data_IF_927857411884
#
_entry.id   IF_927857411884
#
_cell.length_a   1.000
_cell.length_b   1.000
_cell.length_c   1.000
_cell.angle_alpha   90.00
_cell.angle_beta   90.00
_cell.angle_gamma   90.00
#
_symmetry.space_group_name_H-M   'P 1'
#
loop_
_entity.id
_entity.type
_entity.pdbx_description
1 polymer ?
#
# COMPACT_ATOMS: atom_id res chain seq x y z
N UNK A 1 22.84 81.01 9.72
CA UNK A 1 23.60 79.97 9.65
C UNK A 1 23.46 78.88 10.06
N UNK A 2 23.06 77.62 9.75
CA UNK A 2 22.60 76.67 10.57
C UNK A 2 23.04 75.76 11.29
N UNK A 3 22.27 75.55 12.36
CA UNK A 3 22.91 74.78 13.56
C UNK A 3 23.20 73.76 13.20
N UNK A 4 24.53 73.28 13.78
CA UNK A 4 25.14 72.11 13.42
C UNK A 4 24.47 71.16 15.19
N UNK A 5 23.62 70.14 14.67
CA UNK A 5 23.29 69.10 15.66
C UNK A 5 24.26 67.92 16.11
N UNK A 6 24.40 67.91 16.75
CA UNK A 6 25.70 66.51 17.29
C UNK A 6 24.76 65.20 17.15
N UNK A 7 25.44 64.26 16.21
CA UNK A 7 24.37 62.96 16.44
C UNK A 7 24.17 62.92 17.52
N UNK A 8 22.88 62.02 17.87
CA UNK A 8 22.27 61.81 18.87
C UNK A 8 22.66 60.09 18.92
N UNK A 9 23.88 59.83 20.41
CA UNK A 9 24.31 59.30 20.78
C UNK A 9 23.68 57.77 20.98
N UNK A 10 23.55 56.63 20.57
CA UNK A 10 23.05 55.36 20.31
C UNK A 10 23.60 54.61 21.57
N UNK A 11 22.79 54.75 22.87
CA UNK A 11 23.24 54.34 24.15
C UNK A 11 23.18 52.90 23.72
N UNK A 12 24.13 52.08 24.09
CA UNK A 12 24.55 50.42 23.67
C UNK A 12 24.01 50.26 24.73
N UNK A 13 22.61 50.08 25.16
CA UNK A 13 22.58 49.12 26.24
C UNK A 13 22.96 47.96 25.81
N UNK A 14 24.02 47.09 26.91
CA UNK A 14 24.42 45.63 26.97
C UNK A 14 23.26 45.05 27.44
N UNK A 15 23.44 43.67 27.16
CA UNK A 15 22.68 42.45 27.89
C UNK A 15 22.86 42.36 29.31
N UNK A 16 21.39 42.19 30.09
CA UNK A 16 21.73 42.04 31.27
C UNK A 16 22.12 40.25 31.22
N UNK A 17 22.87 40.07 31.88
CA UNK A 17 23.19 38.46 32.56
C UNK A 17 22.38 36.94 32.60
N UNK A 18 20.79 38.11 33.33
CA UNK A 18 19.25 37.22 33.02
C UNK A 18 18.51 37.45 31.82
N UNK A 19 18.95 38.06 30.64
CA UNK A 19 18.33 38.30 29.38
C UNK A 19 19.06 37.36 28.81
N UNK A 20 20.67 36.67 28.82
CA UNK A 20 21.34 35.92 28.08
C UNK A 20 20.58 34.75 28.68
N UNK A 21 20.39 34.30 29.95
CA UNK A 21 19.85 33.32 30.56
C UNK A 21 18.84 32.78 29.55
N UNK A 22 17.68 33.44 30.02
CA UNK A 22 16.35 33.49 29.40
C UNK A 22 16.39 32.91 27.90
N UNK A 23 17.04 33.67 27.02
CA UNK A 23 17.19 33.65 25.71
C UNK A 23 17.56 31.84 25.62
N UNK A 24 19.33 31.69 26.12
CA UNK A 24 19.34 30.47 26.37
C UNK A 24 18.58 29.47 26.92
N UNK A 25 17.89 29.51 27.58
CA UNK A 25 16.61 28.40 28.09
C UNK A 25 15.74 28.30 26.38
N UNK A 26 15.40 29.20 26.28
CA UNK A 26 14.39 29.38 24.53
C UNK A 26 15.03 28.78 23.51
N UNK A 27 15.93 29.09 23.40
CA UNK A 27 16.42 28.55 22.36
C UNK A 27 16.93 26.53 22.56
N UNK A 28 17.36 26.44 24.02
CA UNK A 28 16.99 25.02 24.12
C UNK A 28 15.63 24.70 23.85
N UNK A 29 15.01 24.98 24.24
CA UNK A 29 13.45 24.63 23.95
C UNK A 29 12.97 24.50 22.52
N UNK A 30 13.29 25.75 22.10
CA UNK A 30 12.91 25.65 20.29
C UNK A 30 13.66 24.45 19.85
N UNK A 31 15.13 23.99 20.03
CA UNK A 31 16.49 23.20 19.57
C UNK A 31 15.33 21.65 19.94
N UNK A 32 15.00 21.49 20.63
CA UNK A 32 14.49 20.49 21.19
C UNK A 32 13.03 20.27 20.65
N UNK A 33 12.27 20.85 20.72
CA UNK A 33 10.99 20.68 20.22
C UNK A 33 11.39 20.27 18.25
N UNK A 34 11.73 21.35 18.06
CA UNK A 34 12.01 21.40 16.47
C UNK A 34 12.80 19.47 15.68
N UNK A 35 13.68 19.62 17.16
CA UNK A 35 14.08 18.12 16.74
C UNK A 35 13.03 17.01 16.81
N UNK A 36 12.16 16.75 17.59
CA UNK A 36 11.36 15.90 18.07
C UNK A 36 10.00 15.80 16.44
N UNK A 37 9.72 16.98 16.03
CA UNK A 37 9.14 17.03 15.39
C UNK A 37 9.69 16.31 13.94
N UNK A 38 10.88 17.04 13.48
CA UNK A 38 11.94 15.95 12.48
C UNK A 38 11.87 14.79 12.58
N UNK A 39 12.15 14.54 13.89
CA UNK A 39 12.49 12.80 13.38
C UNK A 39 11.04 12.43 13.65
N UNK A 40 9.38 12.40 14.17
CA UNK A 40 8.36 12.19 13.46
C UNK A 40 8.06 12.30 12.58
N UNK A 41 8.40 13.52 11.53
CA UNK A 41 7.75 13.71 10.65
C UNK A 41 8.51 12.60 9.32
N UNK A 42 9.65 12.08 9.56
CA UNK A 42 10.84 11.08 9.29
C UNK A 42 10.03 9.55 9.45
N UNK A 43 9.81 9.05 10.74
CA UNK A 43 9.43 8.23 11.09
C UNK A 43 8.33 8.01 10.41
N UNK A 44 7.18 9.05 10.31
CA UNK A 44 6.01 8.94 9.78
C UNK A 44 5.78 8.17 8.19
N UNK A 45 7.24 9.03 7.31
CA UNK A 45 7.50 9.31 6.09
C UNK A 45 7.88 7.60 5.72
N UNK A 46 9.07 6.89 6.33
CA UNK A 46 9.03 5.75 6.32
C UNK A 46 7.50 4.52 6.44
N UNK A 47 6.84 4.60 7.19
CA UNK A 47 6.06 3.96 7.23
C UNK A 47 4.81 4.20 5.91
N UNK A 48 4.71 5.17 5.28
CA UNK A 48 4.47 5.61 4.33
C UNK A 48 4.82 4.96 2.85
N UNK A 49 6.31 4.84 2.94
CA UNK A 49 6.82 4.73 1.94
C UNK A 49 6.95 3.22 1.89
N UNK A 50 7.07 1.95 2.80
CA UNK A 50 6.42 1.01 2.89
C UNK A 50 4.93 0.47 3.04
N UNK A 51 4.13 1.03 3.55
CA UNK A 51 2.65 1.22 2.81
C UNK A 51 2.29 1.13 1.40
N UNK A 52 2.86 1.93 0.94
CA UNK A 52 3.15 2.50 -0.73
C UNK A 52 3.44 1.51 -1.58
N UNK A 53 4.62 0.59 -1.18
CA UNK A 53 5.32 -0.82 -1.49
C UNK A 53 4.40 -1.72 -1.25
N UNK A 54 3.73 -1.99 -0.34
CA UNK A 54 2.81 -3.15 0.14
C UNK A 54 1.22 -3.06 -0.68
N UNK A 55 0.68 -1.52 -0.99
CA UNK A 55 -0.49 -1.41 -1.87
C UNK A 55 -0.07 -1.67 -3.25
N UNK A 56 1.45 -1.00 -4.11
CA UNK A 56 1.46 -1.34 -5.21
C UNK A 56 1.77 -2.76 -5.21
N UNK A 57 2.65 -3.71 -4.71
CA UNK A 57 2.49 -5.12 -4.84
C UNK A 57 1.50 -5.88 -4.97
N UNK A 58 0.35 -5.33 -4.29
CA UNK A 58 -1.11 -5.98 -4.31
C UNK A 58 -1.70 -5.37 -5.37
N UNK A 59 -1.94 -4.07 -5.66
CA UNK A 59 -1.89 -3.78 -7.02
C UNK A 59 -1.94 -4.52 -7.78
N UNK A 60 -0.66 -4.18 -8.42
CA UNK A 60 -0.01 -4.92 -9.50
C UNK A 60 -0.40 -6.55 -9.56
N UNK A 61 -0.38 -7.46 -8.26
CA UNK A 61 -1.33 -8.75 -8.72
C UNK A 61 -2.67 -8.78 -8.82
N UNK A 62 -3.57 -7.80 -8.30
CA UNK A 62 -4.75 -7.97 -8.50
C UNK A 62 -4.78 -7.53 -10.37
N UNK A 63 -3.90 -6.27 -10.81
CA UNK A 63 -4.16 -5.80 -12.39
C UNK A 63 -3.33 -7.57 -13.09
N UNK A 64 -2.84 -7.73 -12.38
CA UNK A 64 -2.34 -9.40 -13.20
C UNK A 64 -3.01 -10.68 -13.14
N UNK A 65 -3.70 -10.99 -11.95
CA UNK A 65 -5.44 -11.64 -12.27
C UNK A 65 -6.85 -11.52 -12.86
N UNK A 66 -6.64 -9.84 -13.15
CA UNK A 66 -7.67 -9.40 -14.10
C UNK A 66 -7.48 -9.36 -15.21
N UNK A 67 -6.20 -9.77 -16.04
CA UNK A 67 -5.28 -9.84 -16.95
C UNK A 67 -5.80 -11.45 -17.15
N UNK A 68 -5.46 -11.83 -16.61
CA UNK A 68 -5.79 -13.54 -16.77
C UNK A 68 -7.03 -13.90 -16.68
N UNK A 69 -7.57 -13.13 -15.92
CA UNK A 69 -9.33 -13.28 -16.36
C UNK A 69 -9.72 -12.91 -17.32
N UNK A 70 -9.52 -11.79 -18.02
CA UNK A 70 -9.84 -11.46 -19.50
C UNK A 70 -9.17 -12.08 -20.41
N UNK A 71 -8.32 -12.99 -20.11
CA UNK A 71 -7.38 -13.61 -21.12
C UNK A 71 -8.18 -14.86 -21.35
N UNK A 72 -8.46 -15.68 -20.27
CA UNK A 72 -9.56 -16.63 -19.78
C UNK A 72 -10.71 -16.74 -20.61
N UNK A 73 -11.30 -16.81 -21.94
CA UNK A 73 -12.39 -17.36 -22.90
C UNK A 73 -12.77 -18.07 -22.75
N UNK A 74 -14.07 -18.73 -22.93
CA UNK A 74 -14.35 -20.10 -22.75
C UNK A 74 -13.72 -20.38 -24.51
N UNK A 75 -14.04 -19.97 -25.51
CA UNK A 75 -13.10 -20.26 -26.16
C UNK A 75 -11.88 -20.78 -26.36
N UNK A 76 -11.12 -20.02 -25.57
CA UNK A 76 -9.33 -20.71 -25.28
C UNK A 76 -9.78 -21.50 -24.31
N UNK A 77 -10.60 -22.26 -23.92
CA UNK A 77 -10.64 -23.09 -23.10
C UNK A 77 -10.58 -24.36 -24.38
N UNK A 78 -10.20 -25.75 -23.62
CA UNK A 78 -10.20 -27.33 -24.69
C UNK A 78 -11.68 -27.55 -24.10
N UNK A 79 -12.63 -27.96 -25.15
CA UNK A 79 -14.21 -28.06 -25.48
C UNK A 79 -14.61 -29.29 -24.08
N UNK A 80 -13.62 -30.13 -23.62
CA UNK A 80 -13.67 -30.95 -22.53
C UNK A 80 -13.90 -30.55 -21.56
N UNK A 81 -13.45 -29.22 -20.89
CA UNK A 81 -13.24 -28.39 -19.73
C UNK A 81 -14.45 -27.23 -19.96
N UNK A 82 -14.61 -26.80 -20.79
CA UNK A 82 -15.95 -25.95 -21.10
C UNK A 82 -16.81 -26.24 -20.27
N UNK A 83 -17.84 -27.16 -20.34
CA UNK A 83 -18.95 -27.50 -19.27
C UNK A 83 -18.43 -27.85 -17.87
N UNK A 84 -17.54 -28.18 -17.76
CA UNK A 84 -16.98 -27.76 -16.01
C UNK A 84 -16.39 -26.88 -15.47
N UNK A 85 -16.40 -26.08 -16.42
CA UNK A 85 -15.75 -24.29 -16.45
C UNK A 85 -17.53 -23.37 -16.19
N UNK A 86 -18.01 -23.78 -16.85
CA UNK A 86 -19.95 -23.74 -16.33
C UNK A 86 -20.43 -23.79 -15.52
N UNK A 87 -20.08 -25.12 -15.05
CA UNK A 87 -21.09 -25.66 -13.53
C UNK A 87 -20.31 -24.95 -12.56
N UNK A 88 -19.20 -24.68 -12.54
CA UNK A 88 -18.10 -24.17 -11.32
C UNK A 88 -17.07 -23.00 -12.13
N UNK A 89 -17.77 -21.53 -12.48
CA UNK A 89 -16.80 -21.19 -12.79
C UNK A 89 -15.47 -20.47 -11.84
N UNK A 90 -16.13 -20.40 -10.69
CA UNK A 90 -15.07 -19.54 -9.75
C UNK A 90 -13.97 -20.66 -9.11
N UNK A 91 -14.65 -21.76 -9.21
CA UNK A 91 -13.85 -22.75 -8.82
C UNK A 91 -12.53 -23.31 -10.02
N UNK A 92 -13.03 -23.12 -11.16
CA UNK A 92 -12.21 -23.49 -12.52
C UNK A 92 -11.11 -22.27 -12.57
N UNK A 93 -11.71 -20.56 -12.50
CA UNK A 93 -10.48 -19.57 -12.56
C UNK A 93 -9.94 -20.12 -11.43
N UNK A 94 -10.34 -20.42 -9.98
CA UNK A 94 -9.13 -20.32 -8.81
C UNK A 94 -7.90 -21.55 -9.33
N UNK A 95 -8.21 -22.71 -9.91
CA UNK A 95 -7.37 -24.05 -10.82
C UNK A 95 -6.59 -23.03 -11.38
N UNK A 96 -6.96 -22.64 -12.36
CA UNK A 96 -6.11 -21.80 -13.44
C UNK A 96 -5.09 -20.65 -12.92
N UNK A 97 -5.80 -19.67 -12.14
CA UNK A 97 -4.72 -19.11 -11.11
C UNK A 97 -3.73 -19.43 -10.52
N UNK A 98 -4.26 -20.82 -9.83
CA UNK A 98 -3.08 -21.30 -8.76
C UNK A 98 -2.17 -21.97 -9.43
N UNK A 99 -2.26 -22.85 -10.16
CA UNK A 99 -1.24 -23.99 -11.69
C UNK A 99 -0.17 -22.86 -11.43
N UNK A 100 0.78 -23.48 -11.36
CA UNK A 100 2.13 -23.08 -11.07
C UNK A 100 2.64 -23.35 -12.97
N UNK A 101 3.10 -22.56 -13.65
CA UNK A 101 3.35 -22.87 -15.04
C UNK A 101 2.26 -22.98 -15.99
N UNK A 102 1.12 -22.39 -15.37
CA UNK A 102 -0.01 -22.43 -16.67
C UNK A 102 0.34 -21.22 -17.48
N UNK A 103 -0.36 -20.86 -18.48
CA UNK A 103 -0.16 -19.92 -19.00
C UNK A 103 -1.18 -18.90 -18.79
N UNK A 104 -2.46 -19.09 -17.55
CA UNK A 104 -2.67 -17.84 -17.14
C UNK A 104 -2.17 -17.85 -15.60
N UNK A 105 -1.05 -18.31 -15.13
CA UNK A 105 -0.85 -18.31 -13.93
C UNK A 105 -1.07 -17.09 -12.96
N UNK A 106 -0.87 -16.64 -11.75
CA UNK A 106 -0.68 -15.44 -11.70
C UNK A 106 0.31 -15.83 -10.03
N UNK A 107 1.50 -15.34 -9.88
CA UNK A 107 2.29 -15.47 -8.63
C UNK A 107 1.37 -14.86 -7.71
N UNK A 108 1.84 -15.33 -6.73
CA UNK A 108 1.34 -14.23 -5.30
C UNK A 108 2.55 -12.97 -5.40
N UNK A 109 1.86 -11.79 -4.67
CA UNK A 109 2.81 -10.87 -4.26
C UNK A 109 4.06 -10.83 -3.86
N UNK A 110 5.58 -10.30 -3.98
CA UNK A 110 6.20 -10.26 -3.77
C UNK A 110 6.94 -8.85 -3.65
N UNK A 111 7.33 -8.63 -2.32
CA UNK A 111 8.06 -7.28 -1.99
C UNK A 111 9.58 -7.23 -1.93
N UNK A 112 9.85 -7.09 -2.74
CA UNK A 112 11.22 -6.83 -2.94
C UNK A 112 12.14 -5.80 -2.50
N UNK A 113 12.97 -6.16 -1.40
CA UNK A 113 14.09 -4.63 -0.46
C UNK A 113 13.25 -4.13 0.74
N UNK A 114 12.33 -5.33 1.27
CA UNK A 114 11.18 -5.19 2.71
C UNK A 114 11.86 -5.88 3.65
N UNK A 115 12.11 -5.61 4.89
CA UNK A 115 13.02 -6.77 5.72
C UNK A 115 11.68 -7.77 6.20
N UNK A 116 12.62 -9.27 6.27
CA UNK A 116 11.87 -10.26 5.82
C UNK A 116 10.43 -10.96 6.30
N UNK A 117 9.99 -10.03 7.47
CA UNK A 117 8.43 -10.19 8.34
C UNK A 117 7.75 -9.71 7.56
N UNK A 118 7.89 -9.05 6.21
CA UNK A 118 6.18 -8.52 5.64
C UNK A 118 6.09 -9.21 4.09
N UNK A 119 5.69 -10.77 4.43
CA UNK A 119 5.33 -11.60 3.73
C UNK A 119 3.79 -11.04 3.41
N UNK A 120 3.06 -10.74 2.18
CA UNK A 120 1.60 -10.82 1.57
C UNK A 120 1.71 -12.25 1.49
N UNK A 121 0.47 -13.07 2.37
CA UNK A 121 0.13 -14.21 1.76
C UNK A 121 -1.29 -13.82 1.72
N UNK A 122 -1.14 -14.83 0.28
CA UNK A 122 -2.32 -14.65 -1.13
C UNK A 122 -3.36 -15.84 -0.68
N UNK A 123 -4.21 -16.17 -0.28
CA UNK A 123 -5.22 -17.40 -0.76
C UNK A 123 -6.36 -17.29 -1.37
N UNK A 124 -6.66 -17.80 -2.50
CA UNK A 124 -7.73 -18.00 -3.26
C UNK A 124 -8.55 -18.70 -2.99
N UNK A 125 -10.47 -18.84 -2.50
CA UNK A 125 -11.13 -19.48 -2.34
C UNK A 125 -12.29 -19.00 -3.29
N UNK A 126 -13.47 -19.82 -3.31
CA UNK A 126 -14.55 -20.10 -4.04
C UNK A 126 -15.29 -19.22 -2.82
N UNK A 127 -16.67 -18.00 -3.29
CA UNK A 127 -17.67 -17.34 -2.67
C UNK A 127 -18.61 -18.35 -2.46
N UNK A 128 -19.13 -18.02 -1.19
CA UNK A 128 -20.29 -18.96 -0.49
C UNK A 128 -21.49 -18.55 -2.27
N UNK A 129 -21.07 -17.93 -3.22
CA UNK A 129 -22.35 -18.34 -4.37
C UNK A 129 -21.43 -18.60 -5.44
N UNK A 130 -21.93 -19.70 -6.09
CA UNK A 130 -20.80 -20.36 -7.49
C UNK A 130 -20.98 -19.63 -8.44
N UNK A 131 -19.81 -19.12 -8.37
CA UNK A 131 -20.00 -17.99 -9.49
C UNK A 131 -18.43 -16.69 -9.09
N UNK A 132 -18.61 -16.79 -7.55
CA UNK A 132 -17.58 -15.76 -7.67
C UNK A 132 -16.54 -16.35 -6.96
N UNK A 133 -15.00 -15.68 -7.54
CA UNK A 133 -13.56 -16.39 -6.99
C UNK A 133 -13.16 -14.95 -6.26
N UNK A 134 -13.31 -15.56 -4.51
CA UNK A 134 -12.77 -14.72 -3.56
C UNK A 134 -11.44 -14.80 -3.20
N UNK A 135 -10.45 -13.53 -3.84
CA UNK A 135 -8.69 -13.14 -3.38
C UNK A 135 -8.92 -12.92 -2.27
N UNK A 136 -8.02 -13.31 -1.20
CA UNK A 136 -7.28 -12.91 0.21
C UNK A 136 -6.06 -12.19 0.11
N UNK A 137 -6.10 -10.78 0.96
CA UNK A 137 -4.49 -10.91 0.63
C UNK A 137 -4.40 -10.16 2.25
N UNK A 138 -3.49 -11.30 2.72
CA UNK A 138 -3.12 -10.97 4.69
C UNK A 138 -1.67 -10.28 4.32
N UNK A 139 -1.45 -9.42 5.53
CA UNK A 139 -0.19 -8.69 5.31
C UNK A 139 0.10 -7.61 6.94
N UNK A 140 1.36 -7.68 7.25
CA UNK A 140 1.49 -6.50 8.33
C UNK A 140 1.35 -5.59 8.30
N UNK A 141 0.53 -4.40 8.48
CA UNK A 141 0.78 -2.88 8.77
C UNK A 141 1.90 -2.54 8.88
N UNK A 142 2.33 -1.29 8.35
CA UNK A 142 3.63 -1.16 8.75
C UNK A 142 3.80 -0.22 10.12
N UNK A 143 2.50 0.41 10.43
CA UNK A 143 2.04 1.40 11.35
C UNK A 143 1.79 0.44 12.69
N UNK A 144 2.30 0.85 14.06
CA UNK A 144 2.34 0.03 15.86
C UNK A 144 1.07 0.25 15.84
N UNK A 145 -0.07 1.06 15.98
CA UNK A 145 -1.62 0.09 15.67
C UNK A 145 -1.96 -0.65 15.02
N UNK A 146 -2.11 -1.17 14.62
CA UNK A 146 -2.51 -2.47 13.48
C UNK A 146 -1.26 -3.38 13.42
N UNK A 147 -1.74 -4.66 13.82
CA UNK A 147 -0.40 -5.77 13.65
C UNK A 147 -0.70 -6.00 12.07
N UNK A 148 -2.17 -6.75 11.79
CA UNK A 148 -2.46 -7.09 10.52
C UNK A 148 -3.48 -6.58 9.47
N UNK A 149 -3.50 -6.65 7.99
CA UNK A 149 -4.62 -5.61 8.01
C UNK A 149 -4.63 -6.87 6.48
N UNK A 150 -6.02 -7.16 6.58
CA UNK A 150 -6.85 -7.70 5.09
C UNK A 150 -7.62 -7.37 3.93
N UNK A 151 -7.11 -7.95 3.31
CA UNK A 151 -7.66 -6.75 1.89
C UNK A 151 -8.59 -8.18 0.97
N UNK A 152 -9.43 -8.27 0.72
CA UNK A 152 -10.35 -8.70 0.07
C UNK A 152 -10.73 -8.61 -1.43
N UNK A 153 -10.95 -9.12 -2.31
CA UNK A 153 -11.57 -8.77 -3.54
C UNK A 153 -12.56 -10.08 -4.53
N UNK A 154 -13.38 -9.93 -4.66
CA UNK A 154 -14.23 -10.39 -5.37
C UNK A 154 -14.45 -10.44 -6.46
N UNK A 155 -14.35 -11.55 -7.84
CA UNK A 155 -14.24 -11.15 -8.70
C UNK A 155 -15.24 -12.54 -9.51
N UNK A 156 -15.76 -12.14 -10.61
CA UNK A 156 -16.74 -12.85 -11.69
C UNK A 156 -16.27 -13.09 -13.36
N UNK A 157 -16.05 -14.60 -12.81
CA UNK A 157 -14.83 -15.03 -13.78
C UNK A 157 -15.56 -14.50 -15.24
N UNK A 158 -14.68 -13.85 -16.32
CA UNK A 158 -15.10 -13.33 -17.35
C UNK A 158 -16.35 -14.27 -18.14
N UNK A 159 -15.31 -15.28 -18.69
CA UNK A 159 -16.35 -16.16 -19.34
C UNK A 159 -17.85 -16.81 -19.03
N UNK A 160 -17.59 -16.59 -17.38
CA UNK A 160 -19.04 -16.93 -17.11
C UNK A 160 -21.05 -16.62 -18.08
N UNK A 161 -20.16 -15.12 -18.36
CA UNK A 161 -21.22 -14.63 -19.47
C UNK A 161 -21.99 -15.76 -20.47
N UNK A 162 -20.72 -16.15 -21.05
CA UNK A 162 -21.04 -17.33 -21.66
C UNK A 162 -21.60 -18.50 -21.90
N UNK A 163 -21.53 -19.16 -20.64
CA UNK A 163 -21.55 -20.46 -20.26
C UNK A 163 -23.30 -20.28 -20.25
N UNK A 164 -24.18 -19.00 -20.17
CA UNK A 164 -25.18 -19.30 -20.07
C UNK A 164 -26.08 -18.95 -21.43
N UNK A 165 -25.41 -18.64 -22.55
CA UNK A 165 -25.70 -18.97 -24.05
C UNK A 165 -25.23 -20.31 -24.62
N UNK A 166 -24.72 -21.49 -24.30
CA UNK A 166 -24.88 -22.38 -24.68
C UNK A 166 -25.62 -23.61 -24.01
N UNK A 167 -26.59 -22.98 -24.16
CA UNK A 167 -28.11 -24.45 -23.94
C UNK A 167 -27.89 -25.53 -25.36
#
# INVERSE_FOLDING_TARGET
MQQFSPPGGQRSEGFTMVEVLIAGVIMLIVMVGTARVSIQSITSGRHRIERDRIEAAIHNNIQLIQQADSKLTLESMPSQDQRAACLNPAAYLKKQLSQQGGSNAVPAPEISGVSNNNLIERSITVGDHPGITVVTYQFSAPEHSIDNERRTIELNPNFQTRCILEE
#
